data_IF_979968443516
#
_entry.id   IF_979968443516
#
_cell.length_a   1.000
_cell.length_b   1.000
_cell.length_c   1.000
_cell.angle_alpha   90.00
_cell.angle_beta   90.00
_cell.angle_gamma   90.00
#
_symmetry.space_group_name_H-M   'P 1'
#
loop_
_entity.id
_entity.type
_entity.pdbx_description
1 polymer ?
#
# COMPACT_ATOMS: atom_id res chain seq x y z
N UNK A 1 38.93 8.79 59.57
CA UNK A 1 37.99 9.11 60.16
C UNK A 1 36.45 8.53 59.98
N UNK A 2 35.72 7.49 61.22
CA UNK A 2 34.14 7.58 60.06
C UNK A 2 33.39 8.02 59.94
N UNK A 3 31.72 8.38 58.80
CA UNK A 3 30.81 7.65 59.86
C UNK A 3 29.59 6.93 58.33
N UNK A 4 29.22 6.15 59.08
CA UNK A 4 27.51 5.86 58.37
C UNK A 4 26.91 6.13 56.68
N UNK A 5 26.76 5.17 56.20
CA UNK A 5 25.90 3.97 56.10
C UNK A 5 24.46 4.38 56.16
N UNK A 6 23.83 3.95 55.67
CA UNK A 6 22.30 3.40 55.62
C UNK A 6 22.37 2.28 54.56
N UNK A 7 21.55 1.20 54.87
CA UNK A 7 20.74 0.26 53.78
C UNK A 7 19.31 0.79 53.93
N UNK A 8 18.55 0.27 52.99
CA UNK A 8 17.45 -0.43 52.63
C UNK A 8 16.95 -1.30 52.03
N UNK A 9 16.29 -1.98 52.52
CA UNK A 9 16.16 -3.89 51.91
C UNK A 9 14.43 -3.65 51.34
N UNK A 10 14.34 -4.35 49.94
CA UNK A 10 13.37 -5.16 49.05
C UNK A 10 12.31 -5.47 50.18
N UNK A 11 11.05 -5.28 49.32
CA UNK A 11 9.89 -5.97 49.16
C UNK A 11 8.45 -5.53 48.29
N UNK A 12 8.24 -6.94 47.78
CA UNK A 12 6.84 -6.99 47.05
C UNK A 12 6.00 -7.57 47.28
N UNK A 13 4.41 -7.24 46.54
CA UNK A 13 3.99 -6.89 45.14
C UNK A 13 2.84 -6.02 45.40
N UNK A 14 1.95 -6.14 44.39
CA UNK A 14 1.52 -6.43 43.75
C UNK A 14 -0.02 -6.09 43.10
N UNK A 15 -0.12 -6.34 41.53
CA UNK A 15 -1.39 -5.68 40.71
C UNK A 15 -2.68 -4.77 41.00
N UNK A 16 -2.04 -3.46 40.01
CA UNK A 16 -3.51 -4.01 39.13
C UNK A 16 -2.71 -2.85 37.89
N UNK A 17 -3.06 -3.74 36.51
CA UNK A 17 -4.11 -4.01 35.66
C UNK A 17 -5.14 -2.68 35.31
N UNK A 18 -4.65 -1.74 34.44
CA UNK A 18 -5.17 -1.14 33.45
C UNK A 18 -4.59 -1.65 31.90
N UNK A 19 -5.22 -2.04 31.43
CA UNK A 19 -4.90 -2.68 29.67
C UNK A 19 -4.79 -1.65 29.26
N UNK A 20 -3.71 -0.87 28.31
CA UNK A 20 -3.80 0.06 27.55
C UNK A 20 -3.21 -1.03 26.24
N UNK A 21 -4.39 -1.33 25.74
CA UNK A 21 -4.38 -1.85 24.53
C UNK A 21 -3.31 -0.83 23.37
N UNK A 22 -1.81 -0.73 23.27
CA UNK A 22 -1.22 -0.05 22.62
C UNK A 22 -1.09 -0.92 21.74
N UNK A 23 -1.57 0.07 20.24
CA UNK A 23 -1.69 -0.72 18.95
C UNK A 23 -0.77 -1.31 18.43
N UNK A 24 -0.45 -2.41 17.81
CA UNK A 24 0.80 -3.20 17.45
C UNK A 24 1.10 -2.37 15.81
N UNK A 25 2.07 -1.62 15.94
CA UNK A 25 2.39 -1.20 14.35
C UNK A 25 2.94 -1.86 13.32
N UNK A 26 1.80 -2.31 12.66
CA UNK A 26 1.89 -3.69 11.91
C UNK A 26 2.94 -2.84 10.52
N UNK A 27 4.40 -3.29 11.70
CA UNK A 27 5.45 -3.35 10.88
C UNK A 27 5.52 -4.17 9.49
N UNK A 28 5.58 -3.71 8.49
CA UNK A 28 6.42 -4.51 7.02
C UNK A 28 7.23 -5.01 7.37
N UNK A 29 7.97 -5.91 7.92
CA UNK A 29 9.55 -6.01 8.39
C UNK A 29 10.29 -6.28 7.12
N UNK A 30 10.59 -5.02 6.52
CA UNK A 30 11.67 -5.48 4.96
C UNK A 30 12.07 -6.62 4.82
N UNK A 31 11.29 -7.55 4.17
CA UNK A 31 11.95 -9.16 3.65
C UNK A 31 13.27 -9.29 3.10
N UNK A 32 14.58 -9.01 3.48
CA UNK A 32 15.87 -9.16 3.48
C UNK A 32 16.32 -10.55 2.83
N UNK A 33 15.52 -11.58 2.82
CA UNK A 33 15.25 -12.87 2.10
C UNK A 33 14.00 -13.14 1.15
N UNK A 34 13.90 -13.83 -0.09
CA UNK A 34 13.37 -13.15 -0.93
C UNK A 34 12.00 -13.82 -0.64
N UNK A 35 10.78 -13.97 -1.53
CA UNK A 35 9.29 -14.26 -1.80
C UNK A 35 8.78 -14.75 -0.36
N UNK A 36 7.31 -14.41 -0.44
CA UNK A 36 6.58 -14.62 0.14
C UNK A 36 6.02 -14.44 1.87
N UNK A 37 6.72 -13.40 2.19
CA UNK A 37 6.54 -12.47 3.55
C UNK A 37 4.91 -12.14 3.02
N UNK A 38 4.19 -12.67 4.50
CA UNK A 38 2.62 -13.22 4.47
C UNK A 38 1.94 -11.54 5.89
N UNK A 39 1.42 -10.95 5.33
CA UNK A 39 1.04 -9.79 5.89
C UNK A 39 -0.46 -9.74 6.25
N UNK A 40 -0.77 -9.30 6.74
CA UNK A 40 -2.44 -9.03 7.28
C UNK A 40 -3.08 -7.32 7.21
N UNK A 41 -3.43 -6.82 6.83
CA UNK A 41 -4.44 -5.55 7.10
C UNK A 41 -6.12 -5.27 7.67
N UNK A 42 -6.40 -4.74 7.96
CA UNK A 42 -7.87 -5.10 8.70
C UNK A 42 -8.92 -4.07 7.11
N UNK A 43 -8.36 -3.49 6.40
CA UNK A 43 -8.98 -2.98 4.82
C UNK A 43 -7.94 -3.85 3.58
N UNK A 44 -7.42 -4.93 4.28
CA UNK A 44 -6.58 -5.44 2.97
C UNK A 44 -7.22 -7.15 2.97
N UNK A 45 -7.09 -7.58 4.25
CA UNK A 45 -7.36 -8.94 4.51
C UNK A 45 -5.78 -9.61 4.65
N UNK A 46 -5.51 -11.04 4.48
CA UNK A 46 -4.53 -11.54 4.26
C UNK A 46 -3.39 -11.24 2.81
N UNK A 47 -2.57 -10.99 2.64
CA UNK A 47 -1.82 -10.40 1.55
C UNK A 47 -0.30 -11.27 1.55
N UNK A 48 0.12 -11.12 0.66
CA UNK A 48 1.60 -10.89 0.45
C UNK A 48 2.12 -10.07 -0.39
N UNK A 49 3.58 -9.32 -0.77
CA UNK A 49 4.48 -8.58 -1.39
C UNK A 49 4.70 -8.89 -2.48
N UNK A 50 5.21 -9.06 -3.41
CA UNK A 50 5.72 -9.51 -5.13
C UNK A 50 6.81 -8.13 -4.93
N UNK A 51 8.22 -8.27 -4.96
CA UNK A 51 9.25 -6.99 -5.41
C UNK A 51 8.89 -6.79 -6.93
N UNK A 52 9.62 -5.67 -7.61
CA UNK A 52 9.43 -5.09 -8.66
C UNK A 52 11.11 -4.96 -8.64
N UNK A 53 11.70 -5.12 -9.88
CA UNK A 53 12.66 -4.58 -10.09
C UNK A 53 12.75 -2.98 -10.19
N UNK A 54 14.01 -2.76 -9.69
CA UNK A 54 14.57 -1.01 -9.88
C UNK A 54 14.86 -0.76 -11.12
N UNK A 55 14.83 -1.65 -12.37
CA UNK A 55 15.52 -1.17 -13.70
C UNK A 55 13.91 0.02 -14.31
N UNK A 56 14.96 1.12 -14.90
CA UNK A 56 14.33 1.90 -15.23
C UNK A 56 13.20 2.78 -14.20
N UNK A 57 13.49 2.28 -12.75
CA UNK A 57 12.68 3.06 -12.09
C UNK A 57 10.93 2.45 -12.69
N UNK A 58 10.66 1.44 -13.12
CA UNK A 58 9.44 1.19 -13.75
C UNK A 58 8.45 0.43 -12.84
N UNK A 59 8.74 0.50 -11.17
CA UNK A 59 8.38 -0.68 -10.70
C UNK A 59 7.04 -0.40 -10.41
N UNK A 60 6.39 1.04 -10.86
CA UNK A 60 4.48 0.81 -11.06
C UNK A 60 3.81 0.42 -12.34
N UNK A 61 4.94 0.00 -13.22
CA UNK A 61 4.27 -0.84 -14.05
C UNK A 61 4.31 -1.43 -13.98
N UNK A 62 4.98 -2.19 -13.45
CA UNK A 62 5.37 -4.05 -12.57
C UNK A 62 4.65 -4.12 -11.76
N UNK A 63 4.20 -2.78 -10.85
CA UNK A 63 3.40 -3.67 -9.61
C UNK A 63 1.94 -3.37 -9.90
N UNK A 64 1.47 -2.99 -10.57
CA UNK A 64 0.22 -2.99 -11.62
C UNK A 64 0.05 -4.83 -12.42
N UNK A 65 1.05 -4.67 -13.25
CA UNK A 65 1.22 -6.50 -14.25
C UNK A 65 0.88 -7.62 -12.83
N UNK A 66 1.62 -7.52 -11.85
CA UNK A 66 1.69 -8.31 -10.77
C UNK A 66 0.59 -8.24 -10.25
N UNK A 67 -0.26 -7.09 -9.57
CA UNK A 67 -1.30 -6.83 -8.50
C UNK A 67 -2.55 -6.99 -9.63
N UNK A 68 -2.76 -6.56 -11.21
CA UNK A 68 -4.08 -7.06 -11.52
C UNK A 68 -4.08 -8.52 -11.61
N UNK A 69 -3.32 -8.98 -12.51
CA UNK A 69 -2.99 -10.70 -12.63
C UNK A 69 -3.08 -11.35 -11.45
N UNK A 70 -3.01 -10.85 -10.19
CA UNK A 70 -2.73 -11.40 -8.94
C UNK A 70 -4.68 -11.44 -8.16
N UNK A 71 -5.19 -10.42 -8.57
CA UNK A 71 -6.31 -10.29 -7.94
C UNK A 71 -7.77 -10.03 -8.55
N UNK A 72 -7.76 -9.82 -10.26
CA UNK A 72 -8.63 -9.83 -11.04
C UNK A 72 -8.28 -10.85 -12.00
N UNK A 73 -7.26 -11.76 -12.12
CA UNK A 73 -6.81 -12.52 -12.96
C UNK A 73 -6.85 -12.39 -14.63
N UNK A 74 -6.88 -10.64 -14.59
CA UNK A 74 -6.38 -10.30 -16.05
C UNK A 74 -5.28 -9.25 -15.97
N UNK A 75 -4.44 -9.57 -16.63
CA UNK A 75 -2.70 -8.75 -16.30
C UNK A 75 -3.07 -7.73 -17.57
N UNK A 76 -2.58 -6.15 -16.60
CA UNK A 76 -2.13 -5.11 -17.03
C UNK A 76 -0.41 -5.25 -17.88
N UNK A 77 -0.69 -5.33 -19.22
CA UNK A 77 0.87 -5.63 -19.27
C UNK A 77 1.72 -4.39 -19.91
N UNK A 78 3.03 -4.62 -19.57
CA UNK A 78 3.85 -3.21 -20.24
C UNK A 78 3.20 -2.23 -20.80
N UNK A 79 3.07 -3.30 -22.32
CA UNK A 79 2.72 -2.33 -23.70
C UNK A 79 1.51 -1.82 -23.40
N UNK A 80 0.03 -2.01 -22.78
CA UNK A 80 -1.04 -1.70 -22.61
C UNK A 80 -0.78 -1.04 -21.33
N UNK A 81 -0.01 -0.88 -20.36
CA UNK A 81 0.31 0.35 -19.64
C UNK A 81 0.59 1.17 -20.61
N UNK A 82 1.86 1.29 -21.21
CA UNK A 82 2.16 1.97 -22.06
C UNK A 82 1.10 3.07 -23.18
N UNK A 83 0.53 1.89 -23.53
CA UNK A 83 -0.78 2.61 -24.54
C UNK A 83 -1.93 3.49 -23.63
N UNK A 84 -2.23 3.02 -22.27
CA UNK A 84 -3.65 3.74 -22.10
C UNK A 84 -2.17 5.23 -21.20
N UNK A 85 -1.10 5.12 -20.99
CA UNK A 85 -0.61 6.61 -20.40
C UNK A 85 -0.39 6.87 -21.76
N UNK A 86 -0.06 7.05 -22.53
CA UNK A 86 0.13 8.10 -23.78
C UNK A 86 -0.93 8.60 -24.08
N UNK A 87 -2.55 8.37 -23.54
CA UNK A 87 -3.29 8.35 -24.38
C UNK A 87 -3.61 10.12 -24.00
N UNK A 88 -4.69 10.46 -25.03
CA UNK A 88 -4.95 11.83 -24.88
C UNK A 88 -5.69 12.30 -23.22
N UNK A 89 -6.43 11.63 -22.61
CA UNK A 89 -6.92 11.25 -21.48
C UNK A 89 -5.54 11.32 -20.20
N UNK A 90 -4.86 10.35 -20.31
CA UNK A 90 -3.64 10.45 -19.25
C UNK A 90 -2.69 12.02 -19.75
N UNK A 91 -2.70 12.44 -20.71
CA UNK A 91 -1.83 13.63 -21.44
C UNK A 91 -2.84 14.67 -20.80
N UNK A 92 -3.96 14.66 -20.31
CA UNK A 92 -4.43 16.16 -19.89
C UNK A 92 -4.86 15.87 -18.60
N UNK A 93 -4.93 14.57 -17.72
CA UNK A 93 -4.78 14.34 -16.39
C UNK A 93 -3.51 15.13 -16.11
N UNK A 94 -2.22 14.83 -16.75
CA UNK A 94 -1.04 14.76 -16.10
C UNK A 94 -0.65 16.32 -16.36
N UNK A 95 -1.03 16.89 -17.78
CA UNK A 95 -0.79 18.26 -17.81
C UNK A 95 -1.71 18.88 -17.01
N UNK A 96 -2.71 18.75 -16.25
CA UNK A 96 -3.39 19.39 -15.19
C UNK A 96 -2.93 19.10 -13.97
N UNK A 97 -1.96 18.43 -13.19
CA UNK A 97 -1.56 18.40 -12.43
C UNK A 97 -0.18 18.67 -12.56
N UNK A 98 0.15 19.25 -13.41
CA UNK A 98 1.85 19.61 -13.52
C UNK A 98 2.62 18.70 -13.79
N UNK A 99 2.43 17.47 -13.88
CA UNK A 99 3.54 15.96 -14.23
C UNK A 99 3.56 15.53 -15.55
N UNK A 100 4.90 15.13 -15.37
CA UNK A 100 5.35 14.70 -16.36
C UNK A 100 5.43 13.32 -16.47
N UNK A 101 5.28 12.51 -18.20
CA UNK A 101 5.21 11.31 -18.78
C UNK A 101 6.60 10.77 -18.46
N UNK A 102 7.27 10.75 -17.56
CA UNK A 102 8.62 10.04 -17.30
C UNK A 102 8.76 8.83 -16.27
N UNK A 103 9.71 8.31 -15.63
CA UNK A 103 10.59 6.94 -15.59
C UNK A 103 9.77 6.93 -13.82
N UNK A 104 9.28 8.05 -13.02
CA UNK A 104 8.57 7.98 -11.53
C UNK A 104 7.12 8.43 -11.75
N UNK A 105 6.57 7.34 -10.63
CA UNK A 105 5.17 7.44 -11.04
C UNK A 105 4.49 8.05 -9.93
N UNK A 106 3.30 8.87 -9.45
CA UNK A 106 2.73 9.43 -8.54
C UNK A 106 1.34 8.15 -8.32
N UNK A 107 0.66 8.06 -7.29
CA UNK A 107 0.03 6.48 -6.88
C UNK A 107 -0.87 7.21 -7.77
N UNK A 108 -1.09 8.64 -7.43
CA UNK A 108 -3.11 9.18 -8.86
C UNK A 108 -2.54 8.91 -10.42
N UNK A 109 -1.39 8.76 -10.63
CA UNK A 109 -1.24 8.59 -11.91
C UNK A 109 -1.15 7.09 -12.29
N UNK A 110 -0.80 5.88 -10.71
CA UNK A 110 -1.27 4.45 -11.48
C UNK A 110 -2.84 4.03 -11.24
N UNK A 111 -3.33 4.59 -10.65
CA UNK A 111 -4.51 4.96 -10.42
C UNK A 111 -5.35 5.18 -11.78
N UNK A 112 -5.33 6.28 -12.19
CA UNK A 112 -5.95 6.94 -13.57
C UNK A 112 -5.20 5.74 -14.50
N UNK A 113 -4.27 5.33 -14.62
CA UNK A 113 -4.09 4.36 -15.71
C UNK A 113 -5.29 2.72 -15.37
N UNK A 114 -5.14 2.44 -13.67
CA UNK A 114 -6.15 1.42 -13.95
C UNK A 114 -7.62 2.07 -13.89
N UNK A 115 -7.92 2.81 -13.75
CA UNK A 115 -9.31 3.10 -14.40
C UNK A 115 -9.48 3.15 -16.04
N UNK A 116 -8.40 3.71 -16.46
CA UNK A 116 -8.71 3.50 -17.65
C UNK A 116 -8.62 2.27 -18.52
N UNK A 117 -8.33 1.30 -18.58
CA UNK A 117 -7.45 0.48 -18.60
C UNK A 117 -9.10 -0.41 -17.99
N UNK A 118 -9.20 -0.57 -17.06
CA UNK A 118 -10.73 -1.33 -16.06
C UNK A 118 -11.57 -1.00 -17.22
N UNK A 119 -11.81 0.32 -17.79
CA UNK A 119 -13.06 0.49 -17.93
C UNK A 119 -13.01 0.35 -19.82
N UNK A 120 -11.57 0.23 -20.64
CA UNK A 120 -11.37 -0.38 -21.73
C UNK A 120 -11.62 -1.72 -22.17
N UNK A 121 -11.02 -2.61 -20.58
CA UNK A 121 -11.40 -3.92 -20.45
C UNK A 121 -12.79 -5.07 -20.64
N UNK A 122 -13.72 -3.87 -19.95
CA UNK A 122 -15.02 -3.93 -19.35
C UNK A 122 -15.22 -4.74 -18.26
N UNK A 123 -13.63 -4.53 -16.96
CA UNK A 123 -12.90 -5.15 -15.90
C UNK A 123 -14.54 -4.57 -14.94
N UNK A 124 -15.49 -3.26 -14.52
CA UNK A 124 -16.17 -2.81 -14.21
C UNK A 124 -15.38 -1.46 -13.95
N UNK A 125 -15.54 -0.62 -12.70
CA UNK A 125 -15.02 0.31 -12.10
C UNK A 125 -13.88 -0.25 -11.33
N UNK A 126 -12.49 0.19 -11.37
CA UNK A 126 -11.42 -0.34 -10.70
C UNK A 126 -11.10 0.85 -9.74
N UNK A 127 -10.14 0.94 -8.69
CA UNK A 127 -9.80 2.28 -8.32
C UNK A 127 -8.34 1.67 -7.37
N UNK A 128 -7.36 2.51 -7.25
CA UNK A 128 -6.09 1.70 -6.53
C UNK A 128 -6.16 2.10 -5.01
N UNK A 129 -5.90 1.17 -4.49
CA UNK A 129 -5.22 1.28 -3.01
C UNK A 129 -3.96 0.83 -3.01
N UNK A 130 -3.13 1.50 -2.14
CA UNK A 130 -1.88 1.57 -1.62
C UNK A 130 -1.83 1.44 -0.48
N UNK A 131 -0.87 0.55 0.10
CA UNK A 131 -0.18 -0.13 1.41
C UNK A 131 1.02 0.25 1.40
N UNK A 132 1.16 1.40 2.15
CA UNK A 132 2.35 2.28 2.53
C UNK A 132 3.44 1.90 3.97
N UNK A 133 4.47 1.79 3.47
CA UNK A 133 4.88 1.44 4.49
C UNK A 133 5.13 2.26 6.45
N UNK A 134 5.02 2.07 7.00
CA UNK A 134 4.72 3.12 8.08
C UNK A 134 3.46 4.24 8.39
N UNK A 135 3.08 4.30 7.26
CA UNK A 135 1.68 5.44 6.73
C UNK A 135 0.66 4.63 7.20
N UNK A 136 0.53 3.20 6.81
CA UNK A 136 -1.07 2.42 6.71
C UNK A 136 -1.49 2.22 5.15
N UNK A 137 -2.67 2.17 4.47
CA UNK A 137 -2.76 2.52 3.57
C UNK A 137 -3.96 3.33 3.10
N UNK A 138 -3.96 4.09 1.70
CA UNK A 138 -4.37 4.86 1.65
C UNK A 138 -5.35 4.31 0.00
N UNK A 139 -6.52 4.80 -0.31
CA UNK A 139 -7.50 4.30 -1.58
C UNK A 139 -7.69 5.92 -2.24
N UNK A 140 -7.59 5.74 -3.90
CA UNK A 140 -7.43 7.03 -4.48
C UNK A 140 -6.90 8.25 -3.77
N UNK A 141 -5.66 7.95 -3.04
CA UNK A 141 -4.74 8.61 -2.36
C UNK A 141 -5.31 9.16 -0.59
N UNK A 142 -6.70 9.06 -0.25
CA UNK A 142 -7.21 9.07 0.73
C UNK A 142 -6.40 7.81 2.09
N UNK A 143 -6.50 8.23 3.10
CA UNK A 143 -6.07 7.32 3.85
C UNK A 143 -7.43 6.39 4.52
N UNK A 144 -7.12 4.87 5.00
CA UNK A 144 -8.20 4.19 5.77
C UNK A 144 -7.73 4.10 6.89
N UNK A 145 -8.38 4.65 7.92
CA UNK A 145 -7.60 4.23 9.23
C UNK A 145 -8.56 3.14 9.62
N UNK A 146 -9.92 2.70 9.07
CA UNK A 146 -10.75 1.92 9.78
C UNK A 146 -11.47 1.39 8.20
N UNK A 147 -12.31 0.23 8.41
CA UNK A 147 -12.62 -0.63 7.44
C UNK A 147 -13.87 -0.09 7.07
N UNK A 148 -14.88 0.95 8.07
CA UNK A 148 -16.33 1.87 7.62
C UNK A 148 -15.14 2.77 6.75
N UNK A 149 -14.02 3.17 6.57
CA UNK A 149 -13.63 4.64 6.17
C UNK A 149 -13.43 4.15 4.29
N UNK A 150 -12.92 2.29 3.85
CA UNK A 150 -12.69 2.31 3.03
C UNK A 150 -14.70 2.16 1.92
N UNK A 151 -15.65 2.24 3.00
CA UNK A 151 -16.84 2.70 2.16
C UNK A 151 -17.21 4.13 2.14
N UNK A 152 -16.50 4.97 2.46
CA UNK A 152 -16.74 6.32 2.18
C UNK A 152 -15.43 6.78 1.44
N UNK A 153 -14.21 6.45 0.98
CA UNK A 153 -13.14 6.77 0.03
C UNK A 153 -13.25 6.24 -1.07
N UNK A 154 -13.80 4.59 -0.98
CA UNK A 154 -14.30 3.84 -2.30
C UNK A 154 -15.28 3.98 -2.55
N UNK A 155 -15.01 4.59 -4.04
CA UNK A 155 -16.63 4.55 -4.95
C UNK A 155 -17.62 3.45 -4.94
N UNK A 156 -18.56 3.71 -4.62
CA UNK A 156 -19.85 3.26 -4.84
C UNK A 156 -19.91 1.47 -6.06
N UNK A 157 -19.51 0.44 -5.72
CA UNK A 157 -19.55 -0.43 -7.04
C UNK A 157 -18.03 -0.90 -7.51
N UNK A 158 -17.41 -0.26 -6.99
CA UNK A 158 -15.43 0.12 -7.48
C UNK A 158 -15.03 -0.90 -6.82
N UNK A 159 -13.82 -1.79 -7.49
CA UNK A 159 -13.26 -2.82 -6.77
C UNK A 159 -11.86 -1.99 -6.53
N UNK A 160 -11.04 -2.11 -5.29
CA UNK A 160 -10.19 -2.06 -4.96
C UNK A 160 -8.65 -2.92 -5.57
N UNK A 161 -8.04 -2.22 -6.53
CA UNK A 161 -6.81 -3.28 -6.58
C UNK A 161 -5.57 -2.77 -5.70
N UNK A 162 -5.20 -3.79 -4.56
CA UNK A 162 -4.07 -3.41 -4.17
C UNK A 162 -2.63 -3.77 -4.68
N UNK A 163 -1.58 -2.27 -4.73
CA UNK A 163 -0.49 -2.33 -4.82
C UNK A 163 0.20 -1.87 -2.79
N UNK A 164 1.61 -1.84 -3.46
CA UNK A 164 2.70 -1.90 -1.86
C UNK A 164 3.43 -0.41 -2.46
N UNK A 165 3.64 0.75 -1.20
CA UNK A 165 5.13 1.37 -1.78
C UNK A 165 5.64 1.34 -0.46
N UNK A 166 7.09 0.99 -1.20
CA UNK A 166 8.19 0.82 0.18
C UNK A 166 8.89 2.19 0.94
N UNK A 167 8.33 3.43 0.26
CA UNK A 167 9.70 4.41 -0.05
C UNK A 167 9.15 5.21 0.23
N UNK A 168 7.68 5.63 0.96
CA UNK A 168 7.28 7.03 1.03
C UNK A 168 7.90 8.00 2.11
N UNK A 169 8.77 7.52 3.32
CA UNK A 169 8.40 8.07 4.28
C UNK A 169 10.28 7.49 4.90
N UNK A 170 11.24 6.72 3.27
CA UNK A 170 12.36 5.91 3.83
C UNK A 170 13.54 6.52 4.19
N UNK A 171 13.93 7.45 3.08
CA UNK A 171 15.17 7.91 3.03
C UNK A 171 15.38 9.41 2.28
N UNK A 172 13.55 10.41 2.66
CA UNK A 172 14.02 11.55 2.47
C UNK A 172 14.35 11.95 0.71
N UNK A 173 13.85 11.06 -0.23
CA UNK A 173 14.27 11.18 -1.58
C UNK A 173 12.62 11.05 -2.27
N UNK A 174 12.22 11.50 -3.80
CA UNK A 174 11.66 11.84 -4.19
C UNK A 174 10.99 10.29 -4.78
N UNK A 175 11.49 8.95 -4.61
CA UNK A 175 11.63 7.85 -5.47
C UNK A 175 10.64 7.11 -5.02
N UNK A 176 9.70 7.36 -5.31
CA UNK A 176 8.33 6.34 -5.04
C UNK A 176 8.93 4.46 -5.82
N UNK A 177 8.85 3.61 -4.78
CA UNK A 177 9.01 2.52 -5.04
C UNK A 177 7.82 1.31 -5.36
N UNK A 178 7.51 0.89 -6.04
CA UNK A 178 6.31 0.02 -6.03
C UNK A 178 6.41 -1.62 -6.07
N UNK A 179 6.06 -2.25 -5.42
CA UNK A 179 5.53 -3.12 -4.93
C UNK A 179 4.09 -3.96 -5.44
N UNK A 180 4.34 -5.63 -6.22
CA UNK A 180 3.17 -6.09 -6.39
C UNK A 180 2.77 -6.57 -5.34
N UNK A 181 1.13 -6.85 -5.27
CA UNK A 181 0.38 -7.26 -3.88
C UNK A 181 -0.30 -8.38 -4.61
N UNK A 182 -0.21 -9.88 -4.06
CA UNK A 182 -1.67 -11.03 -3.71
C UNK A 182 -2.24 -10.97 -2.89
N UNK A 183 -3.56 -10.37 -2.68
CA UNK A 183 -4.09 -10.54 -2.03
C UNK A 183 -4.61 -12.32 -1.76
N UNK A 184 -4.78 -12.85 -0.34
CA UNK A 184 -4.70 -14.33 -0.30
C UNK A 184 -6.31 -14.75 0.20
N UNK A 185 -6.89 -13.47 1.04
CA UNK A 185 -7.88 -13.71 1.56
C UNK A 185 -8.42 -12.64 1.77
N UNK A 186 -9.53 -11.96 1.48
CA UNK A 186 -10.18 -10.76 1.65
C UNK A 186 -10.14 -10.25 2.89
N UNK A 187 -10.32 -9.21 3.16
CA UNK A 187 -10.92 -8.90 4.52
C UNK A 187 -12.10 -9.38 4.31
N UNK A 188 -12.87 -9.61 5.40
CA UNK A 188 -14.36 -9.81 5.46
C UNK A 188 -15.40 -8.84 5.75
N UNK A 189 -16.11 -8.38 4.88
CA UNK A 189 -16.97 -7.18 4.78
C UNK A 189 -18.12 -8.03 5.65
N UNK A 190 -18.16 -7.54 6.70
CA UNK A 190 -19.51 -7.67 7.13
C UNK A 190 -20.49 -6.70 6.45
N UNK A 191 -21.58 -7.33 5.73
CA UNK A 191 -22.78 -6.21 5.28
C UNK A 191 -23.71 -6.23 7.05
#
# INVERSE_FOLDING_TARGET
>A
MARISHKNNSKTTRKHMQQHTETEHHIVRRSRRGDKAKSNHPAVGDYSVELTGSQKKWCGKFSLEISTKAQLGERLTIAAFDEVFSSEEMRTFNNKNGWTNDNEFYEEQLDFVLRLWGRQRGLGRLQLGVIRDFEGVVVNGYPVEKKTDLERVGEEGCRTLWVHNDNAMLLGRPCNHYSGVKVMRKANMIR
#
